data_IF_623635643547
#
_entry.id   IF_623635643547
#
_cell.length_a   1.000
_cell.length_b   1.000
_cell.length_c   1.000
_cell.angle_alpha   90.00
_cell.angle_beta   90.00
_cell.angle_gamma   90.00
#
_symmetry.space_group_name_H-M   'P 1'
#
loop_
_entity.id
_entity.type
_entity.pdbx_description
1 polymer ?
#
# COMPACT_ATOMS: atom_id res chain seq x y z
N UNK A 1 12.11 26.86 52.95
CA UNK A 1 10.78 26.78 52.35
C UNK A 1 11.62 25.80 51.04
N UNK A 2 11.18 24.51 50.69
CA UNK A 2 11.21 24.23 49.25
C UNK A 2 9.96 24.38 48.45
N UNK A 3 10.04 25.20 47.34
CA UNK A 3 9.11 25.51 46.21
C UNK A 3 9.15 23.46 45.71
N UNK A 4 7.84 23.70 45.81
CA UNK A 4 7.77 22.45 44.54
C UNK A 4 6.82 22.92 43.25
N UNK A 5 7.44 23.47 42.50
CA UNK A 5 7.17 23.81 40.92
C UNK A 5 6.39 22.40 40.74
N UNK A 6 4.90 22.78 40.95
CA UNK A 6 3.96 22.00 40.20
C UNK A 6 3.47 22.09 38.32
N UNK A 7 4.24 21.15 38.09
CA UNK A 7 4.59 20.52 36.45
C UNK A 7 2.96 20.75 36.34
N UNK A 8 2.65 21.89 35.27
CA UNK A 8 1.04 21.38 34.79
C UNK A 8 1.05 20.49 33.64
N UNK A 9 0.41 19.21 34.09
CA UNK A 9 -0.35 18.41 33.58
C UNK A 9 -0.90 18.90 32.17
N UNK A 10 -0.09 18.67 30.62
CA UNK A 10 -0.68 19.14 30.05
C UNK A 10 -2.10 18.00 29.38
N UNK A 11 -3.01 18.49 29.88
CA UNK A 11 -4.00 17.35 29.67
C UNK A 11 -4.35 17.56 27.59
N UNK A 12 -4.37 16.59 27.38
CA UNK A 12 -4.84 16.44 26.22
C UNK A 12 -6.35 16.33 25.66
N UNK A 13 -6.94 17.32 25.12
CA UNK A 13 -7.98 17.62 24.75
C UNK A 13 -8.59 17.20 23.60
N UNK A 14 -9.48 16.49 23.39
CA UNK A 14 -10.17 15.84 22.42
C UNK A 14 -11.65 16.10 21.97
N UNK A 15 -11.61 16.74 20.81
CA UNK A 15 -12.98 17.19 20.26
C UNK A 15 -13.36 16.12 18.88
N UNK A 16 -14.40 15.63 19.53
CA UNK A 16 -15.24 15.10 18.15
C UNK A 16 -15.84 16.13 17.45
N UNK A 17 -15.49 15.66 15.99
CA UNK A 17 -15.53 17.11 14.80
C UNK A 17 -15.81 16.41 13.62
N UNK A 18 -17.01 16.65 12.92
CA UNK A 18 -17.23 16.00 11.79
C UNK A 18 -16.41 16.38 10.61
N UNK A 19 -16.00 14.95 10.04
CA UNK A 19 -14.70 15.60 8.86
C UNK A 19 -15.33 14.79 7.61
N UNK A 20 -15.10 15.91 6.69
CA UNK A 20 -15.57 15.10 5.33
C UNK A 20 -14.73 14.73 4.11
N UNK A 21 -14.40 13.91 3.55
CA UNK A 21 -13.45 13.43 2.43
C UNK A 21 -13.92 14.40 1.25
N UNK A 22 -12.97 15.07 0.27
CA UNK A 22 -13.46 15.99 -0.58
C UNK A 22 -13.80 15.45 -1.55
N UNK A 23 -14.00 13.88 -1.59
CA UNK A 23 -14.83 13.54 -2.93
C UNK A 23 -15.91 13.23 -2.43
N UNK A 24 -16.59 13.62 -1.38
CA UNK A 24 -18.02 13.84 -0.40
C UNK A 24 -18.72 15.61 -0.86
N UNK A 25 -17.54 16.28 -1.08
CA UNK A 25 -17.86 17.38 -1.17
C UNK A 25 -18.21 17.71 -3.01
N UNK A 26 -18.47 19.40 -3.10
CA UNK A 26 -19.25 19.46 -4.74
C UNK A 26 -17.52 20.46 -5.56
N UNK A 27 -16.10 19.59 -4.54
CA UNK A 27 -15.16 20.26 -4.99
C UNK A 27 -15.04 19.68 -6.58
N UNK A 28 -14.37 20.50 -7.61
CA UNK A 28 -14.05 19.69 -8.75
C UNK A 28 -12.55 18.88 -8.56
N UNK A 29 -12.72 18.46 -9.29
CA UNK A 29 -11.52 16.98 -8.97
C UNK A 29 -10.75 17.58 -9.71
N UNK A 30 -9.78 18.74 -10.51
CA UNK A 30 -8.94 18.99 -10.72
C UNK A 30 -8.17 19.80 -9.44
N UNK A 31 -9.03 20.34 -8.74
CA UNK A 31 -8.86 20.69 -7.13
C UNK A 31 -8.47 19.49 -5.95
N UNK A 32 -8.51 18.59 -7.00
CA UNK A 32 -8.08 17.48 -5.41
C UNK A 32 -6.59 17.61 -5.13
N UNK A 33 -6.90 17.15 -3.82
CA UNK A 33 -4.85 17.74 -3.74
C UNK A 33 -4.26 16.33 -4.02
N UNK A 34 -3.10 16.84 -4.75
CA UNK A 34 -1.90 15.28 -5.59
C UNK A 34 -1.18 15.46 -4.61
N UNK A 35 -1.29 14.67 -3.33
CA UNK A 35 -0.66 14.64 -2.22
C UNK A 35 0.02 13.41 -2.37
N UNK A 36 -0.24 12.58 -3.50
CA UNK A 36 0.82 11.60 -3.63
C UNK A 36 0.60 11.40 -5.31
N UNK A 37 0.58 12.15 -6.17
CA UNK A 37 0.65 11.80 -7.53
C UNK A 37 2.10 11.61 -7.72
N UNK A 38 2.73 10.52 -8.28
CA UNK A 38 4.26 10.29 -9.06
C UNK A 38 4.70 11.65 -9.90
N UNK A 39 3.68 12.63 -10.24
CA UNK A 39 3.89 13.71 -11.06
C UNK A 39 4.15 13.38 -12.54
N UNK A 40 3.85 12.28 -12.96
CA UNK A 40 3.73 11.94 -14.42
C UNK A 40 3.17 10.84 -15.04
N UNK A 41 3.09 10.82 -15.85
CA UNK A 41 2.64 10.03 -16.83
C UNK A 41 3.45 9.50 -18.21
N UNK A 42 3.77 8.17 -18.20
CA UNK A 42 4.67 7.58 -19.75
C UNK A 42 3.59 6.13 -20.29
N UNK A 43 3.64 6.65 -21.60
CA UNK A 43 3.53 5.21 -21.96
C UNK A 43 3.65 4.38 -21.69
N UNK A 44 5.51 3.71 -21.54
CA UNK A 44 6.00 2.88 -21.05
C UNK A 44 5.40 2.64 -19.60
N UNK A 45 4.98 3.60 -18.99
CA UNK A 45 4.10 3.08 -17.68
C UNK A 45 2.69 2.74 -17.46
N UNK A 46 1.82 3.18 -18.27
CA UNK A 46 0.80 2.67 -19.17
C UNK A 46 0.64 0.78 -19.54
N UNK A 47 1.96 0.91 -20.15
CA UNK A 47 2.26 -0.04 -20.93
C UNK A 47 2.43 -1.30 -19.87
N UNK A 48 3.21 -1.00 -18.93
CA UNK A 48 3.55 -1.77 -17.56
C UNK A 48 2.31 -1.61 -16.68
N UNK A 49 1.39 -0.98 -16.63
CA UNK A 49 0.41 -1.15 -16.14
C UNK A 49 -0.81 -2.11 -16.36
N UNK A 50 -0.86 -2.02 -18.04
CA UNK A 50 -1.74 -2.93 -18.72
C UNK A 50 -1.32 -4.75 -18.43
N UNK A 51 0.29 -4.84 -18.90
CA UNK A 51 1.42 -6.14 -18.70
C UNK A 51 0.50 -6.58 -16.86
N UNK A 52 0.74 -5.65 -15.77
CA UNK A 52 0.90 -5.92 -14.22
C UNK A 52 -1.02 -6.48 -14.25
N UNK A 53 -1.63 -5.51 -15.10
CA UNK A 53 -3.69 -6.00 -15.15
C UNK A 53 -3.58 -7.48 -16.05
N UNK A 54 -2.76 -7.71 -16.82
CA UNK A 54 -3.04 -8.68 -17.15
C UNK A 54 -2.57 -10.30 -16.92
N UNK A 55 -1.35 -10.22 -15.89
CA UNK A 55 -0.83 -10.92 -14.82
C UNK A 55 -1.48 -11.49 -14.08
N UNK A 56 -2.06 -10.30 -13.57
CA UNK A 56 -2.95 -10.43 -12.07
C UNK A 56 -4.46 -11.09 -12.50
N UNK A 57 -5.10 -11.07 -13.96
CA UNK A 57 -6.32 -11.78 -14.44
C UNK A 57 -6.06 -13.19 -15.10
N UNK A 58 -5.07 -13.27 -15.07
CA UNK A 58 -4.31 -14.32 -16.14
C UNK A 58 -4.00 -15.48 -15.08
N UNK A 59 -2.56 -15.02 -14.69
CA UNK A 59 -2.02 -15.62 -13.44
C UNK A 59 -2.41 -16.68 -12.21
N UNK A 60 -3.02 -14.95 -11.49
CA UNK A 60 -3.86 -14.96 -10.33
C UNK A 60 -4.98 -15.03 -10.27
N UNK A 61 -5.85 -15.20 -11.32
CA UNK A 61 -7.19 -14.91 -11.52
C UNK A 61 -8.15 -13.75 -10.68
N UNK A 62 -6.93 -12.84 -10.55
CA UNK A 62 -7.48 -11.68 -9.85
C UNK A 62 -8.40 -10.91 -10.64
N UNK A 63 -9.60 -10.21 -10.35
CA UNK A 63 -9.85 -9.41 -11.68
C UNK A 63 -9.60 -7.59 -11.12
N UNK A 64 -9.10 -6.95 -12.13
CA UNK A 64 -8.57 -5.64 -11.89
C UNK A 64 -9.54 -4.71 -12.22
N UNK A 65 -10.32 -3.63 -11.35
CA UNK A 65 -11.24 -2.66 -11.54
C UNK A 65 -10.84 -1.45 -11.05
N UNK A 66 -11.38 -0.38 -12.23
CA UNK A 66 -10.68 0.88 -12.08
C UNK A 66 -12.64 1.55 -11.68
N UNK A 67 -12.50 1.94 -10.38
CA UNK A 67 -13.44 2.34 -9.54
C UNK A 67 -13.43 3.85 -8.89
N UNK A 68 -14.38 4.79 -9.06
CA UNK A 68 -14.96 5.80 -8.40
C UNK A 68 -15.20 5.64 -6.87
N UNK A 69 -13.96 5.91 -6.00
CA UNK A 69 -14.57 5.89 -4.23
C UNK A 69 -14.47 6.74 -4.14
N UNK A 70 -15.95 7.21 -2.87
CA UNK A 70 -15.95 8.25 -2.24
C UNK A 70 -14.96 8.18 -1.42
N UNK A 71 -13.67 8.38 -1.35
CA UNK A 71 -13.14 8.90 -0.61
C UNK A 71 -11.34 9.35 -1.56
N UNK A 72 -10.98 10.24 -1.61
CA UNK A 72 -9.42 10.85 -1.98
C UNK A 72 -8.23 9.95 -1.52
N UNK A 73 -8.46 9.70 -0.13
CA UNK A 73 -7.58 9.08 0.36
C UNK A 73 -7.23 7.59 0.27
N UNK A 74 -8.43 6.54 -0.33
CA UNK A 74 -8.36 5.15 -0.78
C UNK A 74 -7.96 5.46 -2.10
N UNK A 75 -7.04 4.65 -2.23
CA UNK A 75 -6.39 4.61 -3.87
C UNK A 75 -6.32 3.01 -4.61
N UNK A 76 -6.51 2.29 -3.57
CA UNK A 76 -7.00 0.87 -4.28
C UNK A 76 -7.19 0.45 -2.98
N UNK A 77 -7.56 -1.22 -3.40
CA UNK A 77 -7.39 -2.29 -2.36
C UNK A 77 -7.90 -3.73 -3.10
N UNK A 78 -7.08 -4.89 -2.44
CA UNK A 78 -7.35 -6.12 -2.85
C UNK A 78 -8.49 -6.46 -1.69
N UNK A 79 -9.26 -7.16 -2.40
CA UNK A 79 -10.36 -8.31 -1.69
C UNK A 79 -10.44 -9.57 -1.74
N UNK A 80 -9.79 -10.38 -0.62
CA UNK A 80 -9.64 -11.84 -0.93
C UNK A 80 -10.99 -12.54 -0.63
N UNK A 81 -12.15 -11.84 -0.47
CA UNK A 81 -13.38 -12.11 -0.71
C UNK A 81 -13.82 -12.75 -1.80
N UNK A 82 -13.57 -11.88 -3.05
CA UNK A 82 -13.92 -11.46 -4.78
C UNK A 82 -13.30 -12.37 -5.24
N UNK A 83 -11.53 -12.17 -4.95
CA UNK A 83 -10.20 -11.95 -5.41
C UNK A 83 -9.83 -11.29 -6.27
N UNK A 84 -10.50 -9.75 -5.95
CA UNK A 84 -10.58 -8.78 -6.76
C UNK A 84 -9.33 -7.43 -5.91
N UNK A 85 -9.02 -6.90 -7.67
CA UNK A 85 -7.97 -5.62 -6.89
C UNK A 85 -8.88 -4.31 -7.41
N UNK A 86 -9.02 -3.32 -7.00
CA UNK A 86 -9.97 -1.98 -7.25
C UNK A 86 -9.24 -0.88 -6.94
N UNK A 87 -9.00 -0.31 -7.87
CA UNK A 87 -8.15 0.83 -8.01
C UNK A 87 -8.63 2.12 -8.29
N UNK A 88 -8.61 3.28 -7.63
CA UNK A 88 -9.05 4.67 -7.92
C UNK A 88 -8.61 5.34 -9.22
N UNK A 89 -9.99 5.06 -9.92
CA UNK A 89 -9.85 5.84 -11.59
C UNK A 89 -9.63 7.31 -11.39
N UNK A 90 -9.15 7.80 -10.12
CA UNK A 90 -9.02 9.48 -10.22
C UNK A 90 -7.36 9.41 -10.53
N UNK A 91 -6.51 8.98 -10.50
CA UNK A 91 -5.76 9.20 -10.65
C UNK A 91 -4.34 8.54 -11.73
N UNK A 92 -3.19 9.28 -12.11
CA UNK A 92 -2.83 8.71 -13.24
C UNK A 92 -1.94 7.39 -13.55
N UNK A 93 -1.39 6.99 -14.48
CA UNK A 93 -1.32 5.45 -15.04
C UNK A 93 -0.16 4.98 -14.07
N UNK A 94 0.66 5.83 -13.49
CA UNK A 94 1.92 5.45 -13.22
C UNK A 94 1.85 5.52 -10.89
N UNK A 95 0.69 6.17 -11.28
CA UNK A 95 -0.10 6.43 -9.50
C UNK A 95 -0.44 4.86 -9.36
N UNK A 96 -1.29 4.46 -10.24
CA UNK A 96 -2.02 3.05 -10.49
C UNK A 96 -0.84 2.37 -10.24
N UNK A 97 -0.52 2.53 -11.18
CA UNK A 97 1.33 1.20 -11.63
C UNK A 97 1.37 1.12 -9.91
N UNK A 98 1.82 1.98 -9.41
CA UNK A 98 2.48 2.33 -7.92
C UNK A 98 1.42 1.09 -6.93
N UNK A 99 0.26 1.60 -6.98
CA UNK A 99 -0.83 0.92 -6.46
C UNK A 99 -1.15 -0.58 -6.83
N UNK A 100 -1.54 -1.22 -7.87
CA UNK A 100 -1.44 -2.08 -8.44
C UNK A 100 -0.35 -3.44 -8.13
N UNK A 101 1.02 -2.63 -7.80
CA UNK A 101 2.13 -3.31 -7.61
C UNK A 101 1.73 -3.75 -6.41
N UNK A 102 1.61 -3.39 -5.43
CA UNK A 102 1.14 -3.27 -3.66
C UNK A 102 -0.06 -3.92 -3.65
N UNK A 103 -1.14 -3.98 -4.26
CA UNK A 103 -2.40 -4.81 -4.02
C UNK A 103 -2.06 -6.34 -5.01
N UNK A 104 -0.99 -6.28 -5.70
CA UNK A 104 -0.36 -7.56 -6.44
C UNK A 104 0.03 -8.29 -5.60
N UNK A 105 0.87 -7.40 -4.53
CA UNK A 105 1.85 -8.02 -2.99
C UNK A 105 0.61 -9.12 -2.27
N UNK A 106 -0.28 -8.23 -2.14
CA UNK A 106 -1.45 -8.91 -0.89
C UNK A 106 -2.30 -9.64 -1.73
N UNK A 107 -2.63 -9.60 -2.79
CA UNK A 107 -3.26 -11.05 -3.67
C UNK A 107 -2.19 -12.41 -4.01
N UNK A 108 -0.82 -12.19 -3.97
CA UNK A 108 0.36 -13.29 -3.82
C UNK A 108 0.36 -13.82 -2.49
N UNK A 109 0.87 -13.09 -1.58
CA UNK A 109 0.96 -13.44 -0.47
C UNK A 109 -0.13 -13.73 1.25
N UNK A 110 -1.38 -13.05 0.59
CA UNK A 110 -2.22 -12.71 1.85
C UNK A 110 -3.85 -13.38 1.27
N UNK A 111 -3.95 -13.87 -0.31
CA UNK A 111 -5.25 -14.47 -0.20
C UNK A 111 -5.25 -15.60 0.76
N UNK A 112 -4.85 -16.56 0.47
CA UNK A 112 -4.87 -17.71 1.44
C UNK A 112 -4.43 -17.59 2.72
N UNK A 113 -4.30 -16.79 3.28
CA UNK A 113 -3.97 -16.61 5.27
C UNK A 113 -4.71 -18.02 5.73
N UNK A 114 -3.63 -18.91 6.33
CA UNK A 114 -4.38 -20.16 6.90
C UNK A 114 -4.31 -19.33 8.27
N UNK A 115 -5.76 -19.75 8.89
CA UNK A 115 -6.01 -19.28 10.41
C UNK A 115 -4.97 -19.26 11.25
N UNK A 116 -3.93 -20.66 10.88
CA UNK A 116 -3.11 -20.98 11.76
C UNK A 116 -1.62 -19.87 11.63
N UNK A 117 -1.88 -18.93 10.62
CA UNK A 117 -0.85 -18.16 10.34
C UNK A 117 -1.27 -16.58 10.38
N UNK A 118 -1.53 -16.57 12.06
CA UNK A 118 -1.74 -15.15 12.17
C UNK A 118 -0.47 -14.24 11.76
N UNK A 119 -0.78 -13.45 10.66
CA UNK A 119 0.46 -11.95 10.66
C UNK A 119 -0.05 -11.20 11.28
N UNK A 120 0.62 -10.12 11.91
CA UNK A 120 -0.53 -9.08 12.05
C UNK A 120 -0.26 -7.94 10.95
N UNK A 121 -0.80 -7.19 11.10
CA UNK A 121 -1.28 -6.05 9.72
C UNK A 121 -0.13 -5.49 9.63
N UNK A 122 0.85 -5.23 10.43
CA UNK A 122 2.26 -4.19 9.85
C UNK A 122 3.25 -5.10 9.31
N UNK A 123 2.69 -6.74 9.67
CA UNK A 123 4.03 -7.52 8.64
C UNK A 123 3.60 -7.90 7.30
N UNK A 124 2.04 -7.85 6.65
CA UNK A 124 1.45 -7.73 5.70
C UNK A 124 1.61 -6.61 4.99
N UNK A 125 1.33 -5.78 5.32
CA UNK A 125 1.58 -3.99 4.75
C UNK A 125 3.40 -4.31 4.81
N UNK A 126 3.96 -4.60 5.61
CA UNK A 126 5.68 -4.48 5.11
C UNK A 126 6.06 -5.51 3.57
N UNK A 127 5.37 -6.62 3.84
CA UNK A 127 5.48 -7.81 3.04
C UNK A 127 5.31 -7.26 1.38
N UNK A 128 4.10 -6.52 1.14
CA UNK A 128 3.62 -5.74 -0.07
C UNK A 128 4.09 -4.86 -0.56
N UNK A 129 4.48 -4.04 0.83
CA UNK A 129 5.59 -2.73 0.34
C UNK A 129 6.79 -3.37 -0.05
N UNK A 130 7.47 -4.19 0.46
CA UNK A 130 8.51 -4.66 0.03
C UNK A 130 8.95 -5.09 -1.56
N UNK A 131 7.63 -6.17 -1.81
CA UNK A 131 7.08 -6.45 -2.62
C UNK A 131 7.12 -5.75 -3.71
N UNK A 132 6.17 -4.65 -3.69
CA UNK A 132 5.90 -3.57 -4.72
C UNK A 132 7.55 -2.55 -4.74
N UNK A 133 8.16 -2.65 -3.77
CA UNK A 133 9.62 -1.93 -3.94
C UNK A 133 10.16 -2.32 -4.44
N UNK A 134 10.17 -3.43 -4.81
CA UNK A 134 11.05 -4.13 -5.76
C UNK A 134 11.00 -4.23 -6.96
N UNK A 135 9.20 -4.60 -7.12
CA UNK A 135 8.82 -4.43 -8.42
C UNK A 135 8.82 -3.39 -9.60
N UNK A 136 8.58 -2.06 -8.65
CA UNK A 136 8.92 -0.39 -9.03
C UNK A 136 10.71 -0.24 -9.32
N UNK A 137 11.64 -0.48 -8.77
CA UNK A 137 12.76 -0.55 -8.96
C UNK A 137 13.03 -1.57 -10.28
N UNK A 138 12.79 -2.65 -10.34
CA UNK A 138 12.49 -3.54 -11.58
C UNK A 138 12.11 -2.92 -12.97
N UNK A 139 10.83 -1.93 -12.77
CA UNK A 139 10.55 -1.50 -13.71
C UNK A 139 11.63 -0.22 -14.17
N UNK A 140 12.28 -0.07 -13.39
CA UNK A 140 12.91 1.93 -13.18
C UNK A 140 11.94 3.02 -12.62
N UNK A 141 10.96 2.63 -12.18
CA UNK A 141 10.05 3.77 -11.38
C UNK A 141 10.44 4.49 -10.41
N UNK A 142 10.38 5.47 -10.17
CA UNK A 142 10.49 6.03 -9.57
C UNK A 142 9.61 5.69 -8.24
N UNK A 143 10.23 5.61 -6.46
CA UNK A 143 9.42 4.81 -5.19
C UNK A 143 9.70 6.62 -5.04
N UNK A 144 8.00 6.65 -4.63
CA UNK A 144 7.66 7.86 -3.65
C UNK A 144 8.68 7.77 -2.35
N UNK A 145 9.09 9.14 -1.72
CA UNK A 145 9.22 9.05 -0.78
C UNK A 145 8.45 8.61 0.60
N UNK A 146 7.04 9.14 0.06
CA UNK A 146 5.79 8.18 0.87
C UNK A 146 5.84 6.99 1.37
N UNK A 147 6.53 5.85 0.50
CA UNK A 147 6.41 4.83 0.24
C UNK A 147 7.32 3.95 1.03
N UNK A 148 8.38 5.05 0.96
CA UNK A 148 9.76 3.91 1.67
C UNK A 148 9.71 4.56 2.65
N UNK A 149 8.92 5.64 3.08
CA UNK A 149 8.64 5.65 5.19
C UNK A 149 7.73 5.07 5.24
N UNK A 150 6.41 4.71 4.67
CA UNK A 150 5.69 3.31 5.17
C UNK A 150 6.44 1.96 5.23
N UNK A 151 6.86 2.07 4.64
CA UNK A 151 8.11 0.74 4.14
C UNK A 151 8.71 0.53 5.98
N UNK A 152 9.70 1.72 6.11
CA UNK A 152 10.15 1.94 7.14
C UNK A 152 9.01 1.90 8.42
N UNK A 153 8.15 2.40 8.53
CA UNK A 153 6.99 2.66 10.01
C UNK A 153 6.73 1.03 10.19
N UNK A 154 6.50 0.15 9.21
CA UNK A 154 6.19 -0.89 8.97
C UNK A 154 6.78 -1.82 9.61
N UNK A 155 8.02 -1.58 9.71
CA UNK A 155 9.62 -2.07 9.29
C UNK A 155 9.61 -2.09 11.60
N UNK A 156 9.82 -0.27 11.73
CA UNK A 156 9.84 -0.61 13.01
C UNK A 156 8.81 -0.53 14.24
N UNK A 157 7.39 -1.09 13.26
CA UNK A 157 6.08 -1.72 13.78
C UNK A 157 6.39 -3.40 14.35
N UNK A 158 7.19 -3.77 13.08
CA UNK A 158 7.36 -5.39 13.26
C UNK A 158 8.79 -5.16 14.30
N UNK A 159 9.61 -4.45 14.30
CA UNK A 159 11.13 -4.82 15.32
C UNK A 159 10.17 -4.50 16.41
N UNK A 160 9.60 -3.55 16.86
CA UNK A 160 8.78 -3.27 18.32
C UNK A 160 7.98 -4.25 18.71
N UNK A 161 7.44 -5.65 18.30
CA UNK A 161 6.77 -6.14 18.45
C UNK A 161 7.36 -7.62 19.13
N UNK A 162 7.15 -7.68 20.14
CA UNK A 162 7.85 -9.02 20.88
C UNK A 162 7.60 -10.23 20.70
N UNK A 163 6.28 -10.30 20.05
CA UNK A 163 5.77 -11.87 19.26
C UNK A 163 6.44 -11.91 17.89
N UNK A 164 7.29 -10.82 16.96
CA UNK A 164 7.78 -11.22 15.74
C UNK A 164 9.50 -11.57 16.17
N UNK A 165 10.06 -12.23 16.12
CA UNK A 165 11.24 -12.99 16.32
C UNK A 165 11.81 -12.10 14.40
N UNK A 166 13.22 -12.16 14.79
CA UNK A 166 13.90 -11.70 13.50
C UNK A 166 14.03 -12.54 12.81
N UNK A 167 13.88 -14.04 12.54
CA UNK A 167 13.83 -15.29 11.66
C UNK A 167 12.19 -14.72 11.21
N UNK A 168 11.08 -14.35 11.99
CA UNK A 168 10.40 -13.83 11.24
C UNK A 168 10.18 -12.85 9.66
N UNK A 169 11.10 -11.96 10.52
CA UNK A 169 10.99 -10.56 9.52
C UNK A 169 12.16 -11.14 8.64
N UNK A 170 13.44 -11.88 8.02
CA UNK A 170 13.91 -12.58 7.40
C UNK A 170 12.83 -13.16 6.57
N UNK A 171 12.07 -14.26 6.68
CA UNK A 171 10.98 -14.89 6.24
C UNK A 171 10.12 -13.96 5.40
N UNK A 172 9.66 -13.08 6.09
CA UNK A 172 8.95 -11.95 5.25
C UNK A 172 9.63 -11.35 3.90
N UNK A 173 11.07 -10.99 4.20
CA UNK A 173 11.70 -10.43 2.80
C UNK A 173 11.86 -11.99 2.14
N UNK A 174 11.77 -12.77 2.39
CA UNK A 174 12.36 -14.27 1.68
C UNK A 174 10.76 -14.39 1.17
N UNK A 175 9.72 -13.74 1.47
CA UNK A 175 8.46 -13.88 1.08
C UNK A 175 8.58 -13.19 -0.36
N UNK A 176 8.55 -11.45 0.28
CA UNK A 176 8.58 -10.97 -0.70
C UNK A 176 9.37 -10.56 -1.76
N UNK A 177 10.15 -11.38 -2.05
CA UNK A 177 11.45 -11.72 -2.81
C UNK A 177 10.96 -12.66 -3.76
N UNK A 178 10.29 -14.24 -3.44
CA UNK A 178 9.71 -14.99 -4.24
C UNK A 178 8.43 -14.24 -4.80
N UNK A 179 7.41 -13.25 -3.97
CA UNK A 179 6.21 -12.87 -4.74
C UNK A 179 6.68 -11.83 -6.10
N UNK A 180 8.26 -11.05 -5.40
CA UNK A 180 8.51 -9.87 -6.58
C UNK A 180 9.06 -10.89 -8.42
N UNK A 181 10.15 -11.83 -7.67
CA UNK A 181 10.25 -12.82 -9.34
C UNK A 181 9.34 -13.31 -9.71
N UNK A 182 8.17 -13.90 -8.88
CA UNK A 182 7.07 -14.60 -9.26
C UNK A 182 6.29 -13.61 -10.89
N UNK A 183 6.13 -12.38 -10.09
CA UNK A 183 5.35 -11.59 -11.53
C UNK A 183 7.19 -11.26 -12.35
N UNK A 184 8.02 -10.84 -11.83
CA UNK A 184 9.16 -10.10 -12.70
C UNK A 184 9.67 -11.05 -13.73
N UNK A 185 9.27 -12.50 -13.56
CA UNK A 185 9.61 -14.07 -14.44
C UNK A 185 7.81 -13.91 -15.43
N UNK A 186 6.97 -13.32 -14.77
CA UNK A 186 5.70 -13.64 -15.71
C UNK A 186 5.61 -12.26 -17.17
N UNK A 187 6.16 -11.11 -16.48
CA UNK A 187 6.04 -9.85 -17.20
C UNK A 187 7.06 -9.58 -18.61
N UNK A 188 8.05 -10.40 -18.62
CA UNK A 188 9.07 -10.19 -19.44
C UNK A 188 8.66 -10.39 -21.01
#
# INVERSE_FOLDING_TARGET
YKQHSIEAEQRIHFKVGTVFDIAQTNCPKEDYPKYFDLGYTSEQHKQLYELMKTYCEKELNCKVHENQFNSVSLRGFFDPASNSISLSGMFDDSTKLSVLTHETAHAILHKELDKTQIKSEAQMEFEADATSVMLQSYFGLQIPESRQRHLADQYKTMCADKSISSADITKSLDHSHRAYKSVADNIN
#
